data_IF_028587566067
#
_entry.id   IF_028587566067
#
_cell.length_a   1.000
_cell.length_b   1.000
_cell.length_c   1.000
_cell.angle_alpha   90.00
_cell.angle_beta   90.00
_cell.angle_gamma   90.00
#
_symmetry.space_group_name_H-M   'P 1'
#
loop_
_entity.id
_entity.type
_entity.pdbx_description
1 polymer ?
#
# COMPACT_ATOMS: atom_id res chain seq x y z
N UNK A 1 6.00 -12.44 -19.51
CA UNK A 1 6.08 -11.26 -18.13
C UNK A 1 4.17 -11.03 -17.65
N UNK A 2 3.91 -12.12 -17.51
CA UNK A 2 2.38 -11.88 -17.03
C UNK A 2 1.62 -12.50 -15.67
N UNK A 3 2.81 -13.63 -15.53
CA UNK A 3 2.52 -14.49 -14.77
C UNK A 3 2.87 -14.35 -13.12
N UNK A 4 2.72 -13.16 -13.00
CA UNK A 4 3.38 -12.82 -11.54
C UNK A 4 2.55 -11.75 -10.77
N UNK A 5 1.11 -11.01 -11.47
CA UNK A 5 0.57 -9.76 -10.64
C UNK A 5 -1.15 -10.67 -10.85
N UNK A 6 -1.35 -11.89 -10.81
CA UNK A 6 -2.96 -12.21 -11.16
C UNK A 6 -3.14 -11.48 -9.57
N UNK A 7 -2.96 -11.84 -8.89
CA UNK A 7 -3.33 -11.98 -6.93
C UNK A 7 -3.73 -10.39 -6.96
N UNK A 8 -2.95 -9.38 -7.84
CA UNK A 8 -3.51 -8.00 -7.78
C UNK A 8 -4.87 -7.65 -8.61
N UNK A 9 -4.22 -7.92 -9.77
CA UNK A 9 -5.51 -7.80 -10.87
C UNK A 9 -6.97 -8.86 -10.90
N UNK A 10 -7.18 -9.61 -10.35
CA UNK A 10 -7.91 -10.95 -10.30
C UNK A 10 -9.35 -9.96 -9.32
N UNK A 11 -10.56 -10.76 -9.67
CA UNK A 11 -11.53 -9.66 -9.14
C UNK A 11 -11.96 -9.46 -7.23
N UNK A 12 -11.06 -10.40 -6.68
CA UNK A 12 -11.04 -10.22 -5.64
C UNK A 12 -9.77 -9.64 -4.68
N UNK A 13 -9.05 -9.00 -5.44
CA UNK A 13 -7.61 -8.01 -5.46
C UNK A 13 -8.07 -7.08 -4.22
N UNK A 14 -9.10 -6.12 -5.03
CA UNK A 14 -9.24 -5.27 -3.99
C UNK A 14 -10.80 -5.08 -2.86
N UNK A 15 -10.91 -6.38 -2.98
CA UNK A 15 -11.63 -6.95 -2.09
C UNK A 15 -12.39 -7.30 -0.71
N UNK A 16 -10.19 -7.95 -0.32
CA UNK A 16 -10.07 -8.98 0.43
C UNK A 16 -10.49 -8.18 2.00
N UNK A 17 -11.47 -8.54 2.44
CA UNK A 17 -12.18 -8.35 3.85
C UNK A 17 -10.97 -7.14 5.01
N UNK A 18 -9.83 -7.76 4.80
CA UNK A 18 -8.81 -7.19 5.84
C UNK A 18 -8.19 -6.05 5.80
N UNK A 19 -7.91 -6.30 3.93
CA UNK A 19 -7.69 -4.70 3.44
C UNK A 19 -8.41 -3.85 3.74
N UNK A 20 -9.64 -3.69 3.78
CA UNK A 20 -10.42 -2.81 3.96
C UNK A 20 -10.22 -2.58 5.77
N UNK A 21 -10.36 -3.47 6.41
CA UNK A 21 -10.15 -3.14 7.92
C UNK A 21 -8.99 -2.48 8.18
N UNK A 22 -7.56 -3.24 7.56
CA UNK A 22 -6.09 -2.47 7.75
C UNK A 22 -6.51 -1.07 7.31
N UNK A 23 -6.42 -1.07 5.86
CA UNK A 23 -6.42 0.25 5.67
C UNK A 23 -6.97 1.29 6.43
N UNK A 24 -8.38 0.83 6.98
CA UNK A 24 -9.22 1.68 7.92
C UNK A 24 -8.58 2.36 9.18
N UNK A 25 -8.12 1.42 9.95
CA UNK A 25 -7.03 0.96 10.99
C UNK A 25 -5.98 1.95 11.24
N UNK A 26 -5.17 1.98 9.60
CA UNK A 26 -4.27 2.57 9.34
C UNK A 26 -4.47 4.17 9.21
N UNK A 27 -5.71 4.55 8.08
CA UNK A 27 -6.15 5.95 8.66
C UNK A 27 -6.52 6.51 10.13
N UNK A 28 -7.18 5.87 10.37
CA UNK A 28 -7.10 6.08 12.12
C UNK A 28 -6.26 6.41 12.90
N UNK A 29 -5.27 5.49 12.69
CA UNK A 29 -4.12 5.59 13.90
C UNK A 29 -3.29 7.07 13.37
N UNK A 30 -3.22 7.11 11.60
CA UNK A 30 -2.31 8.35 10.91
C UNK A 30 -3.20 9.56 11.21
N UNK A 31 -4.61 9.85 11.54
CA UNK A 31 -5.26 10.75 12.19
C UNK A 31 -4.83 11.13 13.54
N UNK A 32 -4.67 10.60 13.98
CA UNK A 32 -4.37 10.73 15.75
C UNK A 32 -3.37 10.93 15.99
N UNK A 33 -2.04 10.21 14.94
CA UNK A 33 -0.83 9.98 15.84
C UNK A 33 0.06 11.04 14.78
N UNK A 34 -0.50 11.61 13.94
CA UNK A 34 0.48 12.18 12.80
C UNK A 34 0.03 13.94 12.23
N UNK A 35 0.19 14.71 12.58
CA UNK A 35 -0.25 16.08 11.72
C UNK A 35 -0.04 15.94 10.40
N UNK A 36 -0.56 15.59 9.58
CA UNK A 36 -0.35 15.61 8.09
C UNK A 36 -0.92 17.04 7.45
N UNK A 37 -0.03 17.33 6.69
CA UNK A 37 -0.05 18.31 5.30
C UNK A 37 0.09 17.89 4.02
N UNK A 38 -0.63 18.06 3.43
CA UNK A 38 -0.88 17.48 1.67
C UNK A 38 -0.81 18.63 0.75
N UNK A 39 -0.37 18.70 -0.16
CA UNK A 39 -0.71 19.38 -1.07
C UNK A 39 -0.45 18.79 -2.35
N UNK A 40 -1.73 19.46 -3.32
CA UNK A 40 -1.34 18.77 -4.72
C UNK A 40 -2.39 17.46 -4.79
N UNK A 41 -2.58 17.26 -3.99
CA UNK A 41 -3.36 15.66 -3.74
C UNK A 41 -4.18 15.92 -4.88
N UNK A 42 -4.99 16.97 -5.04
CA UNK A 42 -6.04 16.95 -6.61
C UNK A 42 -5.33 16.85 -7.61
N UNK A 43 -4.22 16.67 -7.94
CA UNK A 43 -2.96 16.59 -8.92
C UNK A 43 -2.85 15.21 -9.61
N UNK A 44 -3.60 14.54 -8.11
CA UNK A 44 -3.42 12.77 -8.46
C UNK A 44 -4.33 12.52 -9.50
N UNK A 45 -3.95 11.35 -10.82
CA UNK A 45 -4.73 11.06 -11.98
C UNK A 45 -6.23 10.22 -11.28
N UNK A 46 -7.01 10.49 -11.68
CA UNK A 46 -8.46 9.61 -11.29
C UNK A 46 -8.22 8.21 -11.88
N UNK A 47 -7.86 8.41 -13.35
CA UNK A 47 -7.83 6.88 -14.40
C UNK A 47 -6.73 6.45 -14.56
N UNK A 48 -5.97 5.59 -14.95
CA UNK A 48 -5.09 5.11 -16.12
C UNK A 48 -3.93 4.96 -15.02
N UNK A 49 -2.52 4.27 -15.72
CA UNK A 49 -1.67 3.40 -14.48
C UNK A 49 -0.72 4.86 -13.76
N UNK A 50 -0.40 4.80 -12.52
CA UNK A 50 -0.30 5.44 -11.99
C UNK A 50 1.33 5.34 -11.40
N UNK A 51 2.70 5.30 -11.23
CA UNK A 51 4.31 4.91 -10.43
C UNK A 51 3.97 6.13 -9.23
N UNK A 52 3.80 5.63 -7.99
CA UNK A 52 4.05 6.78 -7.08
C UNK A 52 5.03 6.47 -6.36
N UNK A 53 6.09 7.38 -6.15
CA UNK A 53 7.54 7.62 -5.43
C UNK A 53 7.83 8.24 -4.37
N UNK A 54 8.18 8.22 -3.49
CA UNK A 54 8.43 8.98 -2.45
C UNK A 54 10.05 8.46 -2.11
N UNK A 55 10.62 10.03 -1.08
CA UNK A 55 11.80 9.82 -0.10
C UNK A 55 11.25 8.91 0.73
N UNK A 56 12.17 8.13 1.23
CA UNK A 56 11.94 7.16 2.07
C UNK A 56 12.97 7.55 3.24
N UNK A 57 12.34 8.30 4.17
CA UNK A 57 12.96 8.55 5.24
C UNK A 57 12.90 7.93 6.65
N UNK A 58 11.95 7.24 6.90
CA UNK A 58 11.33 6.47 7.98
C UNK A 58 10.46 5.24 7.55
N UNK A 59 11.21 4.12 8.26
CA UNK A 59 10.34 2.62 8.13
C UNK A 59 8.33 3.02 8.39
N UNK A 60 8.40 3.92 8.30
CA UNK A 60 6.51 4.30 8.37
C UNK A 60 6.06 4.92 7.55
N UNK A 61 6.98 5.10 6.63
CA UNK A 61 6.63 6.21 5.12
C UNK A 61 5.80 5.10 4.34
N UNK A 62 5.98 4.08 4.33
CA UNK A 62 5.00 3.32 3.13
C UNK A 62 3.40 2.95 3.76
N UNK A 63 3.26 2.97 5.07
CA UNK A 63 1.81 3.21 5.77
C UNK A 63 1.49 4.29 5.80
N UNK A 64 2.00 5.02 6.25
CA UNK A 64 1.46 6.59 6.04
C UNK A 64 0.50 6.88 4.35
N UNK A 65 1.73 6.57 3.69
CA UNK A 65 1.29 6.98 1.97
C UNK A 65 -0.27 5.91 1.94
N UNK A 66 0.31 4.56 2.17
CA UNK A 66 -0.89 3.71 2.02
C UNK A 66 -2.49 4.26 2.68
N UNK A 67 -2.48 4.24 3.98
CA UNK A 67 -3.20 5.06 4.87
C UNK A 67 -3.66 5.97 4.32
N UNK A 68 -2.96 7.47 3.51
CA UNK A 68 -3.74 8.31 3.25
C UNK A 68 -3.92 8.32 2.01
N UNK A 69 -3.83 7.38 0.84
CA UNK A 69 -4.49 7.18 -0.16
C UNK A 69 -5.77 6.49 -0.41
N UNK A 70 -6.18 5.76 1.00
CA UNK A 70 -7.29 5.52 0.83
C UNK A 70 -8.71 5.99 0.64
N UNK A 71 -9.74 5.23 -0.17
CA UNK A 71 -10.53 5.84 -0.98
C UNK A 71 -10.41 6.98 -2.50
N UNK A 72 -8.95 7.09 -2.43
CA UNK A 72 -8.05 8.30 -3.80
C UNK A 72 -8.15 7.36 -4.78
N UNK A 73 -6.74 5.93 -4.06
CA UNK A 73 -6.80 5.21 -5.26
C UNK A 73 -6.61 4.04 -4.82
N UNK A 74 -6.62 2.30 -5.77
CA UNK A 74 -5.70 1.11 -5.45
C UNK A 74 -4.69 1.04 -5.32
N UNK A 75 -3.44 1.43 -4.53
CA UNK A 75 -2.20 1.03 -4.16
C UNK A 75 -1.43 -0.32 -3.98
N UNK A 76 -0.53 -0.35 -4.55
CA UNK A 76 -0.24 -1.61 -4.89
C UNK A 76 1.26 -1.12 -4.24
N UNK A 77 1.72 -1.71 -2.67
CA UNK A 77 3.15 -1.76 -2.60
C UNK A 77 4.28 -1.76 -3.10
N UNK A 78 5.67 -2.01 -3.40
CA UNK A 78 6.84 -2.68 -3.46
C UNK A 78 7.43 -3.09 -2.29
N UNK A 79 7.80 -4.19 -1.90
CA UNK A 79 8.41 -4.53 -1.09
C UNK A 79 9.80 -5.37 -0.96
N UNK A 80 10.68 -5.59 -0.21
CA UNK A 80 11.68 -6.51 0.35
C UNK A 80 10.79 -8.16 0.23
N UNK A 81 11.18 -8.86 -0.67
CA UNK A 81 10.70 -10.42 -0.33
C UNK A 81 11.16 -10.85 1.32
N UNK A 82 12.24 -10.35 1.63
CA UNK A 82 12.28 -10.96 3.29
C UNK A 82 11.06 -10.38 4.03
N UNK A 83 10.07 -9.44 3.86
CA UNK A 83 9.48 -8.73 4.64
C UNK A 83 8.10 -9.80 4.42
N UNK A 84 8.06 -10.63 3.66
CA UNK A 84 7.32 -11.81 3.02
C UNK A 84 7.37 -13.11 4.34
N UNK A 85 8.42 -12.98 4.89
CA UNK A 85 8.82 -14.05 5.49
C UNK A 85 8.63 -14.24 7.29
N UNK A 86 8.48 -12.83 7.31
CA UNK A 86 7.85 -12.28 8.54
C UNK A 86 6.69 -12.73 9.28
N UNK A 87 6.49 -13.52 10.21
CA UNK A 87 5.07 -14.05 10.91
C UNK A 87 3.99 -13.01 10.99
N UNK A 88 3.95 -11.79 10.99
CA UNK A 88 2.80 -11.25 11.31
C UNK A 88 3.28 -9.94 10.45
N UNK A 89 4.25 -9.25 9.87
CA UNK A 89 4.51 -8.51 8.94
C UNK A 89 4.12 -8.78 7.75
N UNK A 90 4.82 -10.13 7.61
CA UNK A 90 4.42 -10.74 6.12
C UNK A 90 2.74 -10.58 5.75
N UNK A 91 2.13 -11.44 7.19
CA UNK A 91 0.73 -11.90 6.81
C UNK A 91 0.31 -10.30 6.56
N UNK A 92 0.56 -9.30 7.77
CA UNK A 92 -0.45 -7.73 7.41
C UNK A 92 0.22 -7.21 6.15
N UNK A 93 1.12 -7.79 5.84
CA UNK A 93 1.19 -6.72 4.26
C UNK A 93 1.14 -6.88 2.94
N UNK A 94 0.71 -8.91 3.03
CA UNK A 94 -0.26 -9.58 1.91
C UNK A 94 -1.83 -8.87 1.72
N UNK A 95 -2.28 -8.53 2.67
CA UNK A 95 -3.81 -8.20 2.62
C UNK A 95 -3.81 -6.92 1.70
N UNK A 96 -2.77 -6.20 1.57
CA UNK A 96 -2.50 -5.07 0.83
C UNK A 96 -3.00 -5.02 -1.00
N UNK A 97 -1.76 -6.39 -1.12
CA UNK A 97 -1.53 -6.77 -2.42
C UNK A 97 -0.41 -6.34 -2.86
N UNK A 98 1.23 -6.74 -2.47
CA UNK A 98 2.37 -6.39 -2.69
C UNK A 98 2.81 -6.82 -3.88
N UNK A 99 4.24 -6.03 -4.52
CA UNK A 99 4.84 -6.43 -4.94
C UNK A 99 6.04 -6.85 -4.41
N UNK A 100 6.85 -8.33 -4.39
CA UNK A 100 7.68 -8.56 -3.96
C UNK A 100 9.08 -8.32 -4.55
N UNK A 101 10.32 -7.86 -4.24
CA UNK A 101 11.45 -7.70 -4.89
C UNK A 101 12.47 -8.43 -4.04
N UNK A 102 13.07 -9.49 -4.43
CA UNK A 102 14.43 -9.51 -3.84
C UNK A 102 15.74 -8.72 -4.71
N UNK A 103 16.13 -8.71 -3.92
CA UNK A 103 17.74 -8.16 -3.55
C UNK A 103 18.96 -9.08 -3.88
N UNK A 104 19.45 -9.43 -5.47
CA UNK A 104 20.48 -10.25 -5.45
C UNK A 104 21.86 -9.87 -4.29
#
# INVERSE_FOLDING_TARGET
MKQGFDHLTGPDAPRRWGRRFWHWALQMLIRILVRIDQQGVERLPEAGPVLLYYNHIHYVDPFVIVGLLRGKRYVVPIAKRELASGPIIGKWVSWFGVIYVERG
#
